data_IF_389671937211
#
_entry.id   IF_389671937211
#
_cell.length_a   1.000
_cell.length_b   1.000
_cell.length_c   1.000
_cell.angle_alpha   90.00
_cell.angle_beta   90.00
_cell.angle_gamma   90.00
#
_symmetry.space_group_name_H-M   'P 1'
#
loop_
_entity.id
_entity.type
_entity.pdbx_description
1 polymer ?
#
# COMPACT_ATOMS: atom_id res chain seq x y z
N UNK A 1 -32.40 -39.57 31.93
CA UNK A 1 -32.45 -38.12 32.14
C UNK A 1 -31.36 -37.74 31.80
N UNK A 2 -31.05 -37.05 30.43
CA UNK A 2 -30.54 -36.83 29.38
C UNK A 2 -30.63 -34.92 30.13
N UNK A 3 -29.23 -34.92 30.24
CA UNK A 3 -28.65 -33.03 30.83
C UNK A 3 -28.71 -32.40 29.23
N UNK A 4 -29.66 -31.45 28.92
CA UNK A 4 -29.89 -30.71 27.62
C UNK A 4 -29.03 -29.46 28.43
N UNK A 5 -27.62 -29.00 28.09
CA UNK A 5 -27.10 -28.21 27.82
C UNK A 5 -27.87 -27.21 26.65
N UNK A 6 -28.12 -25.86 26.71
CA UNK A 6 -28.48 -24.90 26.18
C UNK A 6 -27.67 -23.73 25.98
N UNK A 7 -26.83 -23.46 24.63
CA UNK A 7 -25.82 -22.30 25.22
C UNK A 7 -26.25 -21.20 24.68
N UNK A 8 -26.41 -20.31 25.95
CA UNK A 8 -27.13 -19.00 25.70
C UNK A 8 -25.96 -18.13 24.54
N UNK A 9 -26.68 -17.34 23.59
CA UNK A 9 -26.18 -16.71 22.66
C UNK A 9 -26.25 -15.74 23.13
N UNK A 10 -25.51 -14.88 23.29
CA UNK A 10 -25.63 -13.38 23.84
C UNK A 10 -25.23 -12.36 22.53
N UNK A 11 -25.92 -11.67 22.37
CA UNK A 11 -25.86 -10.33 21.70
C UNK A 11 -25.23 -10.16 20.31
N UNK A 12 -26.25 -9.88 18.99
CA UNK A 12 -26.07 -9.30 17.96
C UNK A 12 -26.95 -8.55 18.02
N UNK A 13 -27.47 -7.27 18.57
CA UNK A 13 -28.19 -6.24 18.40
C UNK A 13 -27.72 -4.81 18.26
N UNK A 14 -26.75 -4.65 16.91
CA UNK A 14 -26.54 -3.21 17.06
C UNK A 14 -26.97 -2.94 15.01
N UNK A 15 -27.92 -3.80 14.70
CA UNK A 15 -28.32 -3.63 13.31
C UNK A 15 -29.58 -2.22 13.64
N UNK A 16 -29.10 -1.44 13.70
CA UNK A 16 -30.30 0.25 13.20
C UNK A 16 -29.94 1.32 13.51
N UNK A 17 -29.13 1.83 12.60
CA UNK A 17 -29.51 3.56 12.03
C UNK A 17 -29.41 3.94 11.33
N UNK A 18 -30.31 4.36 9.78
CA UNK A 18 -30.05 5.61 8.89
C UNK A 18 -29.58 4.96 7.52
N UNK A 19 -29.85 5.05 6.44
CA UNK A 19 -29.15 4.87 5.42
C UNK A 19 -28.39 5.96 4.79
N UNK A 20 -26.99 5.79 5.90
CA UNK A 20 -25.65 6.50 5.22
C UNK A 20 -25.40 5.89 3.42
N UNK A 21 -25.59 7.13 3.02
CA UNK A 21 -25.21 6.13 1.62
C UNK A 21 -23.53 6.10 1.49
N UNK A 22 -23.00 4.69 2.19
CA UNK A 22 -21.95 3.80 1.97
C UNK A 22 -21.40 3.74 1.27
N UNK A 23 -20.49 4.16 0.80
CA UNK A 23 -19.62 3.53 -0.42
C UNK A 23 -19.63 2.39 -0.58
N UNK A 24 -19.86 0.88 -1.77
CA UNK A 24 -19.59 -0.04 -1.65
C UNK A 24 -17.99 -0.91 -1.47
N UNK A 25 -17.45 0.24 -1.84
CA UNK A 25 -15.62 0.14 -1.67
C UNK A 25 -15.47 1.15 -1.39
N UNK A 26 -13.97 1.75 -0.59
CA UNK A 26 -13.06 3.01 0.04
C UNK A 26 -11.67 2.36 -0.05
N UNK A 27 -10.99 2.93 -0.73
CA UNK A 27 -9.28 2.42 -1.15
C UNK A 27 -8.74 3.44 -0.21
N UNK A 28 -7.75 2.86 0.53
CA UNK A 28 -6.61 4.04 1.71
C UNK A 28 -5.99 4.85 0.10
N UNK A 29 -5.31 4.58 -0.78
CA UNK A 29 -4.69 5.43 -1.79
C UNK A 29 -5.76 6.88 -2.28
N UNK A 30 -7.23 6.61 -2.19
CA UNK A 30 -7.71 7.90 -2.34
C UNK A 30 -7.80 8.86 -1.36
N UNK A 31 -8.34 8.22 -0.16
CA UNK A 31 -8.10 9.02 0.91
C UNK A 31 -6.92 9.85 1.76
N UNK A 32 -5.58 9.34 1.25
CA UNK A 32 -4.71 10.21 1.30
C UNK A 32 -4.62 11.02 -0.06
N UNK A 33 -5.28 10.74 -1.33
CA UNK A 33 -5.30 12.24 -2.02
C UNK A 33 -6.35 13.24 -1.36
N UNK A 34 -7.03 12.84 -0.61
CA UNK A 34 -8.38 13.98 0.07
C UNK A 34 -7.47 14.72 0.38
N UNK A 35 -8.83 16.40 0.83
CA UNK A 35 -8.05 17.46 1.70
C UNK A 35 -8.33 16.95 2.88
N UNK A 36 -7.78 17.30 4.25
CA UNK A 36 -8.08 17.66 5.58
C UNK A 36 -9.78 17.83 5.85
N UNK A 37 -9.80 18.69 5.17
CA UNK A 37 -11.40 19.03 4.75
C UNK A 37 -12.45 17.88 4.71
N UNK A 38 -12.01 17.55 3.57
CA UNK A 38 -12.99 16.27 2.96
C UNK A 38 -13.24 14.95 4.32
N UNK A 39 -12.00 14.68 4.33
CA UNK A 39 -11.97 13.64 5.27
C UNK A 39 -12.37 13.97 6.72
N UNK A 40 -12.25 15.18 6.99
CA UNK A 40 -13.15 15.67 8.24
C UNK A 40 -15.09 16.08 8.07
N UNK A 41 -15.58 15.72 6.56
CA UNK A 41 -16.68 16.13 6.28
C UNK A 41 -17.47 14.83 6.04
N UNK A 42 -16.36 13.51 6.18
CA UNK A 42 -16.91 12.12 5.77
C UNK A 42 -16.86 11.74 7.35
N UNK A 43 -15.70 12.10 8.22
CA UNK A 43 -15.71 11.87 9.56
C UNK A 43 -17.00 12.20 10.23
N UNK A 44 -17.67 13.32 9.87
CA UNK A 44 -18.88 13.77 10.21
C UNK A 44 -20.34 13.09 10.09
N UNK A 45 -20.27 12.59 8.59
CA UNK A 45 -21.37 12.05 8.10
C UNK A 45 -21.07 10.63 8.80
N UNK A 46 -20.47 10.12 8.95
CA UNK A 46 -19.90 8.95 9.77
C UNK A 46 -20.70 9.05 11.34
N UNK A 47 -20.68 10.21 11.60
CA UNK A 47 -20.74 10.32 13.32
C UNK A 47 -19.81 10.25 13.93
N UNK A 48 -18.02 10.09 13.45
CA UNK A 48 -17.17 9.65 14.47
C UNK A 48 -16.71 10.94 15.47
N UNK A 49 -16.20 10.49 16.55
CA UNK A 49 -15.78 11.09 17.36
C UNK A 49 -14.48 11.78 17.07
N UNK A 50 -14.32 12.79 16.39
CA UNK A 50 -12.82 12.98 16.13
C UNK A 50 -12.25 13.77 16.85
N UNK A 51 -10.99 13.29 17.92
CA UNK A 51 -9.99 14.22 18.36
C UNK A 51 -9.42 15.14 17.64
N UNK A 52 -9.45 16.36 17.72
CA UNK A 52 -8.71 17.51 16.75
C UNK A 52 -7.28 17.53 16.90
N UNK A 53 -6.53 16.75 17.70
CA UNK A 53 -5.49 17.20 18.03
C UNK A 53 -4.64 15.25 17.27
N UNK A 54 -5.52 14.88 16.73
CA UNK A 54 -4.64 13.97 16.04
C UNK A 54 -4.70 14.26 14.82
N UNK A 55 -3.24 13.56 14.53
CA UNK A 55 -2.69 13.52 12.87
C UNK A 55 -3.55 13.42 11.71
N UNK A 56 -3.37 13.69 10.80
CA UNK A 56 -4.37 13.09 9.76
C UNK A 56 -4.19 11.68 9.28
N UNK A 57 -3.43 11.18 9.71
CA UNK A 57 -2.99 9.51 9.47
C UNK A 57 -4.14 9.06 10.23
N UNK A 58 -4.39 9.33 11.89
CA UNK A 58 -5.05 8.84 12.75
C UNK A 58 -6.37 8.53 12.53
N UNK A 59 -6.77 10.29 11.69
CA UNK A 59 -8.19 10.60 11.10
C UNK A 59 -8.64 9.57 9.95
N UNK A 60 -7.62 9.09 8.95
CA UNK A 60 -7.68 7.94 7.90
C UNK A 60 -7.45 7.14 8.74
N UNK A 61 -6.99 6.49 9.75
CA UNK A 61 -6.76 5.12 10.48
C UNK A 61 -8.93 5.18 11.34
N UNK A 62 -8.75 5.77 11.82
CA UNK A 62 -10.46 6.09 12.44
C UNK A 62 -11.84 6.00 11.07
N UNK A 63 -11.45 6.41 10.55
CA UNK A 63 -12.22 6.47 9.01
C UNK A 63 -12.26 4.75 8.57
N UNK A 64 -11.16 4.36 8.35
CA UNK A 64 -11.48 2.70 7.60
C UNK A 64 -12.09 1.85 8.85
N UNK A 65 -11.09 1.82 10.42
CA UNK A 65 -12.15 1.62 11.08
C UNK A 65 -13.68 1.46 10.90
N UNK A 66 -14.02 2.56 10.95
CA UNK A 66 -15.32 3.02 10.77
C UNK A 66 -16.39 2.39 9.53
N UNK A 67 -15.59 2.23 8.36
CA UNK A 67 -15.90 1.91 7.37
C UNK A 67 -15.92 0.14 7.38
N UNK A 68 -14.96 -0.05 7.62
CA UNK A 68 -15.07 -1.83 8.15
C UNK A 68 -15.81 -2.10 9.21
N UNK A 69 -16.30 -1.71 10.21
CA UNK A 69 -17.45 -1.85 11.14
C UNK A 69 -18.69 -2.06 10.56
N UNK A 70 -18.87 -1.46 9.52
CA UNK A 70 -19.96 -0.92 8.80
C UNK A 70 -20.33 -1.73 7.75
N UNK A 71 -19.75 -2.63 7.31
CA UNK A 71 -19.47 -3.58 6.00
C UNK A 71 -19.30 -3.40 4.77
N UNK A 72 -18.11 -2.53 4.63
CA UNK A 72 -17.84 -1.19 3.55
C UNK A 72 -16.69 -2.02 3.49
N UNK A 73 -16.17 -2.61 1.76
CA UNK A 73 -14.84 -3.44 1.67
C UNK A 73 -13.79 -2.16 1.81
N UNK A 74 -12.99 -2.76 2.67
CA UNK A 74 -12.00 -1.50 2.14
C UNK A 74 -10.56 -2.05 1.62
N UNK A 75 -10.13 -1.82 1.17
CA UNK A 75 -9.12 -2.12 -0.27
C UNK A 75 -7.95 -1.13 0.23
N UNK A 76 -6.80 -1.62 0.05
CA UNK A 76 -5.25 -1.09 0.33
C UNK A 76 -4.33 -1.54 -0.93
N UNK A 77 -3.23 -0.81 -1.22
CA UNK A 77 -2.50 -0.76 -1.98
C UNK A 77 -0.97 -0.50 -1.27
N UNK A 78 0.37 -0.98 -1.44
CA UNK A 78 1.02 -0.68 -0.40
C UNK A 78 2.41 -1.39 -1.03
N UNK A 79 3.84 -1.55 -0.45
CA UNK A 79 4.78 -1.90 -0.12
C UNK A 79 5.11 -2.52 0.83
N UNK A 80 5.54 -3.79 0.64
CA UNK A 80 5.96 -4.78 1.98
C UNK A 80 6.62 -4.57 2.47
N UNK A 81 7.06 -4.02 4.04
CA UNK A 81 7.87 -3.70 4.77
C UNK A 81 7.90 -4.76 5.55
N UNK A 82 8.80 -5.62 5.94
CA UNK A 82 9.08 -6.99 6.35
C UNK A 82 9.79 -6.16 7.95
N UNK A 83 9.46 -6.25 8.71
CA UNK A 83 9.82 -5.75 10.29
C UNK A 83 10.02 -7.54 11.04
N UNK A 84 11.44 -7.70 10.90
CA UNK A 84 11.84 -8.88 11.28
C UNK A 84 11.49 -10.12 10.26
N UNK A 85 11.63 -11.62 10.71
CA UNK A 85 11.60 -12.53 9.91
C UNK A 85 9.37 -12.80 9.24
N UNK A 86 8.72 -12.21 10.14
CA UNK A 86 7.73 -13.09 10.03
C UNK A 86 6.44 -12.21 10.13
N UNK A 87 6.66 -10.57 10.32
CA UNK A 87 5.36 -10.01 9.72
C UNK A 87 5.73 -8.40 9.33
N UNK A 88 4.71 -8.00 9.15
CA UNK A 88 4.85 -6.25 7.90
C UNK A 88 4.30 -5.40 7.84
N UNK A 89 4.71 -4.60 7.18
CA UNK A 89 3.78 -3.46 7.69
C UNK A 89 3.30 -3.23 5.78
N UNK A 90 2.26 -3.00 5.37
CA UNK A 90 2.28 -2.02 3.87
C UNK A 90 2.49 -0.29 3.77
N UNK A 91 3.83 -0.13 3.26
CA UNK A 91 3.83 1.20 3.41
C UNK A 91 3.47 1.70 2.27
N UNK A 92 3.12 3.53 2.32
CA UNK A 92 2.10 3.95 1.09
C UNK A 92 3.47 4.34 0.57
N UNK A 93 3.38 4.90 -0.59
CA UNK A 93 4.01 5.75 -1.88
C UNK A 93 4.15 7.22 -1.63
N UNK A 94 2.62 8.00 -1.22
CA UNK A 94 2.44 8.96 -1.18
C UNK A 94 3.58 9.68 0.06
N UNK A 95 3.63 9.04 1.00
CA UNK A 95 4.30 9.15 2.25
C UNK A 95 5.64 8.51 2.48
N UNK A 96 6.17 8.79 1.28
CA UNK A 96 7.62 8.44 1.28
C UNK A 96 8.10 6.90 1.84
N UNK A 97 6.91 6.32 2.18
CA UNK A 97 7.04 4.62 3.15
C UNK A 97 7.17 4.99 4.13
N UNK A 98 7.20 6.17 5.11
CA UNK A 98 7.41 6.39 6.30
C UNK A 98 6.89 5.53 7.01
N UNK A 99 7.13 5.20 8.19
CA UNK A 99 6.15 4.41 8.94
C UNK A 99 5.02 5.06 9.61
N UNK A 100 3.95 4.99 9.43
CA UNK A 100 2.33 5.51 9.85
C UNK A 100 1.68 4.52 10.34
N UNK A 101 0.72 5.25 11.64
CA UNK A 101 -0.42 4.33 12.17
C UNK A 101 -1.93 3.65 11.54
N UNK A 102 -1.65 4.37 10.22
CA UNK A 102 -2.90 4.08 8.85
C UNK A 102 -1.79 2.80 8.22
N UNK A 103 -0.94 2.35 8.55
CA UNK A 103 -0.10 1.29 7.69
C UNK A 103 -0.31 0.05 8.22
N UNK A 104 -1.19 -0.90 7.13
CA UNK A 104 -1.64 -2.20 7.74
C UNK A 104 -0.51 -3.47 7.63
N UNK A 105 -1.24 -4.17 9.13
CA UNK A 105 -0.14 -4.85 9.15
C UNK A 105 -0.70 -6.34 8.61
N UNK A 106 0.38 -6.89 7.69
CA UNK A 106 0.31 -8.03 7.34
C UNK A 106 1.07 -9.46 8.35
N UNK A 107 0.00 -10.05 8.46
CA UNK A 107 -0.04 -11.69 9.47
C UNK A 107 1.00 -12.77 8.34
N UNK A 108 1.73 -13.41 9.08
CA UNK A 108 2.56 -14.15 8.87
C UNK A 108 2.28 -14.98 7.96
N UNK A 109 1.12 -15.58 8.15
CA UNK A 109 0.28 -16.62 7.61
C UNK A 109 0.39 -16.19 6.07
N UNK A 110 -0.20 -14.99 5.63
CA UNK A 110 0.02 -14.55 3.91
C UNK A 110 1.72 -14.44 3.86
N UNK A 111 2.31 -13.70 3.87
CA UNK A 111 3.60 -13.90 4.34
C UNK A 111 4.44 -15.31 3.16
N UNK A 112 4.24 -16.20 4.29
CA UNK A 112 4.43 -17.17 4.33
C UNK A 112 3.54 -18.36 3.33
N UNK A 113 2.42 -17.85 2.88
CA UNK A 113 1.28 -18.45 2.02
C UNK A 113 2.02 -18.22 0.47
N UNK A 114 2.16 -16.98 0.04
CA UNK A 114 2.44 -16.12 -1.07
C UNK A 114 3.95 -16.12 -1.16
N UNK A 115 4.74 -16.36 -0.29
CA UNK A 115 6.24 -15.90 -0.37
C UNK A 115 6.68 -14.48 -0.62
N UNK A 116 6.16 -13.65 0.02
CA UNK A 116 6.07 -12.37 0.02
C UNK A 116 7.74 -11.92 0.57
N UNK A 117 8.32 -11.24 0.08
CA UNK A 117 9.34 -10.38 0.24
C UNK A 117 9.01 -8.65 0.27
N UNK A 118 9.85 -8.73 1.18
CA UNK A 118 10.35 -7.17 1.00
C UNK A 118 10.76 -6.48 -0.07
N UNK A 119 9.91 -5.00 -0.39
CA UNK A 119 9.77 -4.61 -1.49
C UNK A 119 8.72 -5.15 -2.38
N UNK A 120 7.78 -5.79 -2.02
CA UNK A 120 6.70 -6.49 -3.15
C UNK A 120 5.30 -5.22 -3.12
N UNK A 121 5.13 -5.11 -3.96
CA UNK A 121 3.99 -4.20 -4.43
C UNK A 121 2.76 -5.32 -3.95
N UNK A 122 2.04 -5.05 -2.86
CA UNK A 122 0.92 -5.86 -2.40
C UNK A 122 -0.28 -4.66 -2.15
N UNK A 123 -1.59 -5.82 -2.53
CA UNK A 123 -3.01 -5.49 -2.82
C UNK A 123 -3.49 -5.70 -2.27
N UNK A 124 -5.05 -5.55 -1.03
CA UNK A 124 -5.36 -6.78 -0.92
C UNK A 124 -6.91 -5.60 -0.30
N UNK A 125 -7.37 -6.67 0.71
CA UNK A 125 -9.01 -6.11 1.32
C UNK A 125 -8.47 -6.30 3.15
N UNK A 126 -8.75 -4.91 3.47
CA UNK A 126 -8.54 -4.51 5.15
C UNK A 126 -9.76 -5.37 6.02
N UNK A 127 -9.12 -6.16 6.95
CA UNK A 127 -10.43 -6.93 8.09
C UNK A 127 -10.56 -5.98 8.81
N UNK A 128 -12.01 -6.29 9.50
CA UNK A 128 -12.71 -5.51 10.33
C UNK A 128 -11.80 -5.61 11.59
N UNK A 129 -11.24 -4.67 12.11
CA UNK A 129 -10.66 -4.51 13.34
C UNK A 129 -11.18 -4.48 14.38
N UNK A 130 -10.88 -5.14 15.47
CA UNK A 130 -11.42 -5.00 17.00
C UNK A 130 -10.98 -3.59 17.27
N UNK A 131 -11.15 -2.45 17.77
CA UNK A 131 -11.08 -1.75 18.61
C UNK A 131 -9.58 -1.16 19.78
N UNK A 132 -9.14 -2.76 20.28
CA UNK A 132 -8.09 -3.10 20.86
C UNK A 132 -6.87 -2.82 20.08
N UNK A 133 -6.93 -2.99 18.78
CA UNK A 133 -6.01 -3.12 17.89
C UNK A 133 -5.37 -1.89 17.94
N UNK A 134 -3.97 -1.75 17.40
CA UNK A 134 -3.39 -0.74 16.94
C UNK A 134 -3.07 -0.14 15.62
N UNK A 135 -2.82 -1.24 14.73
CA UNK A 135 -3.06 -1.30 13.34
C UNK A 135 -3.90 -2.28 12.76
N UNK A 136 -4.54 -1.87 11.66
CA UNK A 136 -5.60 -2.12 10.41
C UNK A 136 -4.76 -4.02 10.31
N UNK A 137 -5.59 -4.85 10.04
CA UNK A 137 -4.50 -6.36 9.50
C UNK A 137 -5.06 -6.63 7.74
N UNK A 138 -4.29 -6.57 7.19
CA UNK A 138 -4.86 -8.07 5.73
C UNK A 138 -5.28 -9.01 5.60
N UNK A 139 -6.71 -8.57 5.63
CA UNK A 139 -7.03 -10.18 5.27
C UNK A 139 -7.25 -10.71 4.67
N UNK A 140 -7.09 -10.45 3.29
CA UNK A 140 -7.16 -11.16 2.19
C UNK A 140 -6.54 -10.35 0.87
N UNK A 141 -5.48 -11.41 -0.04
CA UNK A 141 -4.38 -10.22 -0.93
C UNK A 141 -5.28 -10.48 -2.24
N UNK A 142 -5.22 -9.59 -2.66
CA UNK A 142 -6.24 -9.33 -4.10
C UNK A 142 -5.28 -9.43 -5.43
N UNK A 143 -4.21 -8.74 -5.14
CA UNK A 143 -2.69 -8.74 -6.40
C UNK A 143 -1.50 -8.39 -5.65
N UNK A 144 -0.45 -9.13 -6.47
CA UNK A 144 0.78 -8.82 -5.91
C UNK A 144 1.56 -8.70 -7.53
N UNK A 145 2.03 -7.50 -7.39
CA UNK A 145 3.10 -6.87 -8.06
C UNK A 145 2.37 -7.13 -9.40
N UNK A 146 0.89 -6.31 -9.25
CA UNK A 146 -0.21 -6.03 -10.20
C UNK A 146 -0.63 -6.89 -11.33
N UNK A 147 -0.13 -8.00 -10.50
CA UNK A 147 -0.78 -9.53 -11.23
C UNK A 147 -2.24 -10.03 -9.94
N UNK A 148 -3.20 -10.59 -10.32
CA UNK A 148 -3.69 -11.33 -9.60
C UNK A 148 -3.24 -12.01 -8.76
N UNK A 149 -3.74 -12.59 -7.63
CA UNK A 149 -2.94 -13.54 -6.76
C UNK A 149 -2.83 -15.06 -7.65
N UNK A 150 -4.05 -15.33 -8.04
CA UNK A 150 -4.29 -17.04 -9.04
C UNK A 150 -3.25 -16.96 -9.84
N UNK A 151 -2.42 -16.33 -10.20
CA UNK A 151 -1.72 -16.34 -11.47
C UNK A 151 -0.09 -15.64 -10.80
N UNK A 152 -0.12 -15.44 -9.53
CA UNK A 152 0.93 -15.23 -8.95
C UNK A 152 1.36 -16.43 -8.51
N UNK A 153 3.10 -16.53 -9.11
CA UNK A 153 3.87 -17.38 -8.74
C UNK A 153 5.43 -16.56 -8.58
N UNK A 154 6.01 -17.07 -7.09
CA UNK A 154 7.06 -16.80 -6.48
C UNK A 154 8.26 -16.40 -7.54
N UNK A 155 8.90 -15.46 -8.15
CA UNK A 155 10.10 -15.14 -9.03
C UNK A 155 10.96 -15.87 -8.42
N UNK A 156 11.97 -16.14 -9.40
CA UNK A 156 13.38 -16.30 -8.84
C UNK A 156 14.13 -15.12 -8.42
N UNK A 157 15.09 -15.63 -7.13
CA UNK A 157 15.36 -14.71 -6.21
C UNK A 157 16.72 -13.77 -7.23
N UNK A 158 16.36 -12.39 -6.69
CA UNK A 158 17.12 -11.30 -7.81
C UNK A 158 18.34 -11.51 -8.06
N UNK A 159 18.91 -12.29 -6.70
CA UNK A 159 20.61 -12.40 -6.82
C UNK A 159 21.08 -13.62 -7.08
N UNK A 160 19.88 -14.82 -7.50
CA UNK A 160 20.08 -15.68 -8.58
C UNK A 160 20.26 -15.65 -9.69
N UNK A 161 19.56 -14.49 -10.12
CA UNK A 161 19.43 -14.04 -11.77
C UNK A 161 21.07 -14.14 -12.13
N UNK A 162 21.31 -14.37 -13.54
CA UNK A 162 22.56 -14.51 -14.50
C UNK A 162 22.74 -13.17 -14.50
N UNK A 163 23.86 -12.42 -13.81
CA UNK A 163 24.36 -11.18 -14.62
C UNK A 163 24.46 -11.13 -15.91
N UNK A 164 23.98 -10.52 -16.78
CA UNK A 164 24.34 -9.84 -18.50
C UNK A 164 24.82 -8.68 -18.78
N UNK A 165 25.70 -8.44 -19.49
CA UNK A 165 25.96 -6.93 -20.48
C UNK A 165 24.38 -6.55 -20.59
N UNK A 166 23.98 -5.14 -20.53
CA UNK A 166 23.27 -5.02 -21.57
C UNK A 166 23.10 -5.07 -23.10
N UNK A 167 21.97 -5.83 -23.04
CA UNK A 167 21.85 -6.30 -24.62
C UNK A 167 21.01 -5.23 -25.32
N UNK A 168 19.87 -4.04 -24.48
CA UNK A 168 19.20 -3.54 -25.06
C UNK A 168 19.30 -2.42 -24.36
N UNK A 169 19.64 -0.81 -26.08
CA UNK A 169 20.00 0.12 -25.61
C UNK A 169 18.67 1.14 -25.20
N UNK A 170 18.58 2.11 -24.33
CA UNK A 170 17.82 3.50 -23.64
C UNK A 170 17.91 4.18 -24.59
N UNK A 171 17.30 4.63 -25.54
CA UNK A 171 17.95 5.68 -26.57
C UNK A 171 17.09 7.24 -25.72
N UNK A 172 17.88 8.11 -25.45
CA UNK A 172 16.95 9.01 -24.52
C UNK A 172 16.40 10.10 -25.89
N UNK A 173 17.69 10.37 -27.25
CA UNK A 173 17.08 11.02 -27.94
C UNK A 173 15.66 11.27 -28.18
N UNK A 174 14.32 12.16 -27.81
CA UNK A 174 13.57 12.52 -27.84
C UNK A 174 12.97 13.53 -29.36
N UNK A 175 12.10 13.67 -29.87
CA UNK A 175 11.97 15.24 -30.26
C UNK A 175 10.83 16.13 -30.19
N UNK A 176 10.87 15.88 -28.20
CA UNK A 176 9.77 16.58 -27.74
C UNK A 176 10.80 17.48 -26.65
N UNK A 177 11.68 17.09 -25.91
CA UNK A 177 13.05 18.01 -25.53
C UNK A 177 13.88 18.85 -26.58
N UNK A 178 14.21 18.03 -27.71
CA UNK A 178 15.24 18.74 -28.39
C UNK A 178 16.92 19.22 -27.66
N UNK A 179 16.53 18.27 -26.44
CA UNK A 179 17.95 18.72 -25.56
C UNK A 179 19.79 17.97 -26.31
N UNK A 180 20.37 18.96 -26.74
CA UNK A 180 21.60 18.71 -27.22
C UNK A 180 22.41 17.80 -26.41
N UNK A 181 22.37 17.74 -24.67
CA UNK A 181 23.10 16.87 -23.59
C UNK A 181 22.68 15.60 -23.96
N UNK A 182 21.07 15.30 -24.22
CA UNK A 182 20.69 13.83 -23.81
C UNK A 182 21.26 13.33 -25.88
N UNK A 183 22.01 13.86 -26.75
CA UNK A 183 22.28 14.09 -27.99
C UNK A 183 23.19 13.22 -28.04
N UNK A 184 24.40 14.19 -26.95
CA UNK A 184 25.38 13.58 -26.42
C UNK A 184 26.06 12.86 -25.94
N UNK A 185 24.93 12.42 -24.81
CA UNK A 185 25.08 11.09 -24.05
C UNK A 185 24.65 9.88 -24.81
N UNK A 186 23.87 9.63 -25.87
CA UNK A 186 23.44 8.94 -26.44
C UNK A 186 25.14 8.77 -27.66
N UNK A 187 25.49 9.54 -28.07
CA UNK A 187 26.56 9.22 -28.94
C UNK A 187 27.55 9.05 -28.20
N UNK A 188 28.21 9.66 -27.05
CA UNK A 188 29.56 9.33 -26.14
C UNK A 188 29.09 7.91 -25.00
N UNK A 189 27.61 8.30 -24.43
CA UNK A 189 28.04 7.52 -23.44
C UNK A 189 26.49 6.47 -23.42
N UNK A 190 26.65 5.99 -24.36
CA UNK A 190 24.69 5.01 -24.56
C UNK A 190 24.79 4.24 -23.67
N UNK A 191 23.17 4.31 -22.94
CA UNK A 191 22.86 3.74 -22.20
C UNK A 191 22.28 2.61 -22.27
N UNK A 192 22.49 1.24 -21.08
CA UNK A 192 21.65 0.04 -21.41
C UNK A 192 20.58 -0.08 -20.61
N UNK A 193 19.67 -0.99 -20.46
CA UNK A 193 18.64 -2.15 -19.49
C UNK A 193 20.23 -2.68 -18.70
N UNK A 194 19.74 -2.21 -17.12
CA UNK A 194 20.75 -2.57 -16.19
C UNK A 194 22.18 -2.07 -16.60
N UNK A 195 22.73 -0.89 -17.06
CA UNK A 195 23.74 0.02 -16.96
C UNK A 195 23.99 0.28 -15.65
N UNK A 196 24.91 0.36 -14.87
CA UNK A 196 25.39 1.17 -13.53
C UNK A 196 26.03 2.13 -14.19
N UNK A 197 25.58 3.43 -14.03
CA UNK A 197 26.25 4.86 -14.72
C UNK A 197 26.90 5.82 -13.01
N UNK A 198 27.74 6.20 -13.82
CA UNK A 198 28.00 7.55 -12.29
C UNK A 198 28.13 8.58 -13.12
N UNK A 199 27.69 9.95 -12.57
CA UNK A 199 27.40 11.18 -13.35
C UNK A 199 28.63 12.02 -12.68
N UNK A 200 29.79 12.44 -12.82
CA UNK A 200 30.80 12.82 -11.81
C UNK A 200 30.52 14.12 -12.33
N UNK A 201 29.95 15.55 -11.20
CA UNK A 201 29.72 16.34 -11.70
C UNK A 201 30.29 17.01 -10.33
N UNK A 202 31.39 18.38 -10.34
CA UNK A 202 31.59 19.31 -9.64
C UNK A 202 30.39 20.09 -8.66
N UNK A 203 30.06 21.08 -7.94
CA UNK A 203 29.09 21.41 -7.46
C UNK A 203 28.53 22.72 -7.92
N UNK A 204 27.59 22.82 -8.54
CA UNK A 204 27.24 24.05 -9.01
C UNK A 204 27.46 23.55 -11.26
N UNK A 205 27.42 22.78 -11.52
CA UNK A 205 27.09 22.37 -12.86
C UNK A 205 26.51 21.61 -13.44
N UNK A 206 25.35 21.75 -12.94
CA UNK A 206 24.25 21.32 -13.80
C UNK A 206 23.69 20.16 -13.63
N UNK A 207 23.91 19.15 -12.84
CA UNK A 207 23.47 17.82 -12.75
C UNK A 207 22.22 17.90 -12.92
N UNK A 208 20.80 19.01 -12.03
CA UNK A 208 19.80 18.41 -12.28
C UNK A 208 19.10 19.42 -12.97
N UNK A 209 19.79 19.74 -14.57
CA UNK A 209 19.15 20.66 -15.18
C UNK A 209 18.10 19.55 -16.01
#
# INVERSE_FOLDING_TARGET
MDDTVEPKTASASLAACIPMDLPAEVQLSDLHGESLRQLAERARSLRLRVNPDRSRRHLILDLLRAYGNRGTVTSVDGVLDLSGEHHGFLRSAPDNFRPGPDDPYVPPALISKFGLRSGNLVAGRLGVSRDRDKHLALDQVTAIEGRPVETWAVPTGFDELTPMFPSQRILLENNVAGSISVRAMDLITPLGRGQRALIVAPPRTGKTI
#
